data_IF_339664049846
#
_entry.id   IF_339664049846
#
_cell.length_a   1.000
_cell.length_b   1.000
_cell.length_c   1.000
_cell.angle_alpha   90.00
_cell.angle_beta   90.00
_cell.angle_gamma   90.00
#
_symmetry.space_group_name_H-M   'P 1'
#
loop_
_entity.id
_entity.type
_entity.pdbx_description
1 polymer ?
#
# COMPACT_ATOMS: atom_id res chain seq x y z
N UNK A 1 51.16 -40.89 -30.21
CA UNK A 1 51.34 -39.33 -29.21
C UNK A 1 50.28 -38.52 -28.44
N UNK A 2 49.95 -39.29 -27.35
CA UNK A 2 48.96 -38.56 -26.48
C UNK A 2 49.52 -36.94 -25.88
N UNK A 3 49.25 -36.34 -26.64
CA UNK A 3 49.39 -34.75 -25.67
C UNK A 3 48.58 -35.15 -23.85
N UNK A 4 49.19 -34.90 -23.28
CA UNK A 4 49.07 -35.03 -22.08
C UNK A 4 48.51 -33.49 -21.64
N UNK A 5 47.09 -33.44 -21.23
CA UNK A 5 46.97 -32.44 -20.45
C UNK A 5 47.42 -31.65 -19.52
N UNK A 6 48.06 -30.27 -19.31
CA UNK A 6 48.37 -29.88 -18.29
C UNK A 6 48.17 -29.71 -17.11
N UNK A 7 48.50 -29.96 -16.61
CA UNK A 7 47.42 -29.52 -14.60
C UNK A 7 47.17 -28.30 -14.14
N UNK A 8 47.84 -27.22 -15.53
CA UNK A 8 47.21 -25.81 -15.26
C UNK A 8 45.89 -25.44 -15.81
N UNK A 9 45.96 -26.32 -17.33
CA UNK A 9 44.65 -26.58 -18.31
C UNK A 9 43.72 -26.95 -17.97
N UNK A 10 43.85 -27.97 -17.07
CA UNK A 10 42.91 -29.00 -16.23
C UNK A 10 42.53 -28.28 -14.85
N UNK A 11 43.02 -27.34 -13.96
CA UNK A 11 43.05 -26.64 -13.20
C UNK A 11 42.29 -25.08 -13.37
N UNK A 12 42.20 -24.74 -14.82
CA UNK A 12 40.79 -23.79 -15.43
C UNK A 12 40.11 -24.78 -15.59
N UNK A 13 39.68 -25.49 -16.84
CA UNK A 13 38.76 -26.06 -17.48
C UNK A 13 37.83 -26.87 -15.73
N UNK A 14 38.06 -26.49 -14.63
CA UNK A 14 37.43 -27.27 -13.86
C UNK A 14 37.01 -25.82 -12.64
N UNK A 15 38.11 -24.62 -13.53
CA UNK A 15 37.41 -23.42 -12.33
C UNK A 15 36.32 -23.07 -13.36
N UNK A 16 36.02 -23.21 -14.48
CA UNK A 16 35.23 -22.60 -15.56
C UNK A 16 34.18 -23.19 -14.86
N UNK A 17 34.09 -24.67 -14.89
CA UNK A 17 32.91 -25.88 -14.54
C UNK A 17 31.99 -25.53 -13.42
N UNK A 18 33.30 -24.89 -12.25
CA UNK A 18 32.03 -24.94 -11.29
C UNK A 18 31.02 -23.05 -11.05
N UNK A 19 31.24 -22.36 -11.89
CA UNK A 19 30.87 -21.11 -12.17
C UNK A 19 29.36 -20.98 -12.90
N UNK A 20 28.77 -22.23 -13.39
CA UNK A 20 27.27 -22.44 -13.71
C UNK A 20 26.19 -23.00 -13.12
N UNK A 21 26.59 -22.67 -11.33
CA UNK A 21 25.16 -23.22 -10.64
C UNK A 21 25.06 -22.27 -10.20
N UNK A 22 24.44 -21.18 -10.25
CA UNK A 22 23.80 -20.43 -9.59
C UNK A 22 22.16 -19.64 -10.60
N UNK A 23 21.53 -20.82 -10.79
CA UNK A 23 20.22 -21.24 -11.46
C UNK A 23 19.32 -21.44 -10.50
N UNK A 24 19.01 -21.04 -9.62
CA UNK A 24 17.82 -22.08 -8.28
C UNK A 24 17.31 -21.19 -7.33
N UNK A 25 16.05 -20.50 -7.17
CA UNK A 25 15.04 -19.79 -6.74
C UNK A 25 15.31 -18.78 -6.42
N UNK A 26 15.48 -17.81 -6.49
CA UNK A 26 14.95 -16.66 -5.94
C UNK A 26 14.19 -16.19 -6.26
N UNK A 27 12.93 -16.31 -6.57
CA UNK A 27 11.80 -16.37 -6.79
C UNK A 27 10.60 -16.70 -6.04
N UNK A 28 10.67 -16.75 -4.68
CA UNK A 28 9.06 -16.67 -4.04
C UNK A 28 9.37 -15.96 -2.52
N UNK A 29 9.99 -14.65 -2.40
CA UNK A 29 9.47 -13.67 -1.88
C UNK A 29 8.83 -12.76 -2.67
N UNK A 30 7.40 -12.89 -3.56
CA UNK A 30 6.88 -12.58 -3.96
C UNK A 30 6.09 -11.99 -2.64
N UNK A 31 6.43 -10.38 -2.50
CA UNK A 31 5.61 -9.54 -1.80
C UNK A 31 4.29 -10.30 -1.91
N UNK A 32 3.24 -10.92 -0.69
CA UNK A 32 2.04 -11.25 -1.23
C UNK A 32 1.63 -9.30 -0.66
N UNK A 33 1.14 -8.96 -2.12
CA UNK A 33 0.46 -7.68 -2.34
C UNK A 33 -0.91 -8.03 -1.55
N UNK A 34 -1.15 -7.19 -0.21
CA UNK A 34 -1.81 -7.03 0.57
C UNK A 34 -2.87 -6.24 -0.62
N UNK A 35 -4.02 -6.75 -0.46
CA UNK A 35 -5.10 -6.78 -1.30
C UNK A 35 -5.68 -5.24 -1.29
N UNK A 36 -5.91 -4.21 -1.75
CA UNK A 36 -6.16 -3.33 -1.76
C UNK A 36 -7.34 -2.06 -0.63
N UNK A 37 -7.35 -1.74 -0.32
CA UNK A 37 -8.14 -1.17 0.59
C UNK A 37 -9.19 -0.62 0.23
N UNK A 38 -10.74 -0.67 -0.31
CA UNK A 38 -11.34 -0.25 -1.65
C UNK A 38 -12.16 0.48 -0.78
N UNK A 39 -12.44 1.77 -1.08
CA UNK A 39 -13.71 2.90 -0.54
C UNK A 39 -14.75 3.20 -1.72
N UNK A 40 -16.08 2.79 -1.53
CA UNK A 40 -16.55 3.16 -2.98
C UNK A 40 -17.50 3.95 -1.80
N UNK A 41 -17.54 5.72 -2.65
CA UNK A 41 -18.34 6.69 -2.78
C UNK A 41 -19.93 6.16 -3.11
N UNK A 42 -20.80 7.04 -2.36
CA UNK A 42 -22.08 6.93 -3.03
C UNK A 42 -23.08 8.26 -2.60
N UNK A 43 -24.30 8.40 -3.07
CA UNK A 43 -24.65 9.46 -2.86
C UNK A 43 -25.26 9.69 -1.08
N UNK A 44 -25.34 8.29 -0.68
CA UNK A 44 -25.90 7.88 0.45
C UNK A 44 -24.71 7.84 1.71
N UNK A 45 -23.59 8.04 1.21
CA UNK A 45 -22.12 7.80 1.67
C UNK A 45 -20.87 6.51 1.59
N UNK A 46 -20.22 6.43 2.51
CA UNK A 46 -19.30 4.99 1.80
C UNK A 46 -19.54 4.04 2.34
N UNK A 47 -18.83 2.49 1.55
CA UNK A 47 -18.93 1.53 1.73
C UNK A 47 -17.34 1.54 1.84
N UNK A 48 -16.91 0.72 2.86
CA UNK A 48 -15.22 0.70 3.14
C UNK A 48 -15.36 -1.06 3.69
N UNK A 49 -14.37 -2.02 4.16
CA UNK A 49 -14.01 -2.70 5.48
C UNK A 49 -13.81 -1.73 6.79
N UNK A 50 -14.64 -2.17 7.61
CA UNK A 50 -14.39 -1.58 9.36
C UNK A 50 -12.84 -2.02 10.07
N UNK A 51 -11.95 -2.52 9.07
CA UNK A 51 -10.50 -2.44 9.84
C UNK A 51 -9.63 -2.43 8.48
N UNK A 52 -8.71 -1.19 8.38
CA UNK A 52 -7.14 -1.08 8.03
C UNK A 52 -6.23 -1.66 8.63
N UNK A 53 -5.41 -2.70 8.14
CA UNK A 53 -4.21 -3.09 8.99
C UNK A 53 -3.29 -1.71 8.81
N UNK A 54 -2.42 -1.49 10.07
CA UNK A 54 -1.38 -0.97 10.14
C UNK A 54 -0.34 -1.09 9.34
N UNK A 55 0.50 0.43 8.33
CA UNK A 55 1.47 0.12 7.74
C UNK A 55 1.11 0.48 6.45
N UNK A 56 2.16 0.92 5.26
CA UNK A 56 1.94 1.20 4.05
C UNK A 56 0.75 0.28 3.41
N UNK A 57 -0.51 1.19 2.86
CA UNK A 57 -1.54 0.87 2.34
C UNK A 57 -2.32 1.17 0.62
N UNK A 58 -2.58 0.93 0.01
CA UNK A 58 -3.08 1.15 -1.27
C UNK A 58 -4.67 1.26 -1.06
N UNK A 59 -4.80 2.42 -1.02
CA UNK A 59 -6.28 3.22 -1.34
C UNK A 59 -6.76 3.00 -2.82
N UNK A 60 -7.86 2.44 -2.99
CA UNK A 60 -8.37 2.50 -4.24
C UNK A 60 -10.15 3.23 -3.86
N UNK A 61 -10.31 4.68 -4.39
CA UNK A 61 -11.40 5.13 -4.49
C UNK A 61 -12.29 5.15 -4.96
N UNK A 62 -13.24 4.85 -5.41
CA UNK A 62 -14.46 4.59 -6.57
C UNK A 62 -15.49 5.69 -6.12
N UNK A 63 -15.64 6.22 -6.75
CA UNK A 63 -16.63 7.58 -7.15
C UNK A 63 -17.94 6.77 -8.06
N UNK A 64 -19.09 6.40 -7.33
CA UNK A 64 -20.60 5.53 -7.33
C UNK A 64 -21.40 6.62 -7.05
N UNK A 65 -21.26 7.49 -7.03
CA UNK A 65 -22.35 8.60 -6.83
C UNK A 65 -22.59 9.65 -8.13
N UNK A 66 -23.65 10.56 -7.83
CA UNK A 66 -23.51 11.70 -8.85
C UNK A 66 -22.99 12.59 -8.51
N UNK A 67 -22.38 12.99 -7.16
CA UNK A 67 -21.87 14.16 -7.00
C UNK A 67 -20.00 14.00 -7.05
N UNK A 68 -19.25 14.70 -6.63
CA UNK A 68 -17.83 14.63 -6.40
C UNK A 68 -17.75 14.02 -5.32
N UNK A 69 -17.38 13.46 -4.78
CA UNK A 69 -17.18 13.12 -3.91
C UNK A 69 -15.20 12.93 -3.50
N UNK A 70 -15.26 13.05 -2.00
CA UNK A 70 -13.47 13.08 -1.79
C UNK A 70 -13.77 12.02 -0.36
N UNK A 71 -12.23 11.79 0.20
CA UNK A 71 -11.75 10.90 1.77
C UNK A 71 -10.85 11.17 1.91
N UNK A 72 -10.99 11.55 3.43
CA UNK A 72 -9.85 11.77 4.03
C UNK A 72 -9.62 10.46 5.45
N UNK A 73 -8.30 10.26 5.34
CA UNK A 73 -8.38 9.14 6.27
C UNK A 73 -7.74 9.63 7.67
N UNK A 74 -8.22 10.09 8.87
CA UNK A 74 -8.01 10.52 9.49
C UNK A 74 -7.86 9.47 11.16
N UNK A 75 -6.51 9.60 11.71
CA UNK A 75 -6.45 9.29 13.46
C UNK A 75 -6.75 10.18 14.53
N UNK A 76 -8.07 9.03 15.17
CA UNK A 76 -8.70 10.24 16.23
C UNK A 76 -7.37 10.43 17.23
N UNK A 77 -7.49 10.96 18.44
CA UNK A 77 -6.93 10.98 19.53
C UNK A 77 -7.83 9.91 20.51
N UNK A 78 -7.44 10.08 21.34
CA UNK A 78 -7.46 8.86 22.36
C UNK A 78 -8.90 9.47 23.11
N UNK A 79 -10.16 8.29 23.23
CA UNK A 79 -10.89 9.16 23.67
C UNK A 79 -11.71 10.06 22.86
N UNK A 80 -11.58 10.33 21.86
CA UNK A 80 -12.47 11.08 20.90
C UNK A 80 -13.30 10.21 19.86
N UNK A 81 -14.68 10.24 19.83
CA UNK A 81 -15.30 9.37 18.81
C UNK A 81 -15.42 10.28 17.34
N UNK A 82 -15.83 9.65 16.54
CA UNK A 82 -15.76 10.05 15.45
C UNK A 82 -17.17 11.03 15.20
N UNK A 83 -18.04 11.39 15.64
CA UNK A 83 -19.13 11.77 16.07
C UNK A 83 -18.40 13.32 16.40
N UNK A 84 -17.51 13.64 17.80
CA UNK A 84 -17.13 14.12 18.29
C UNK A 84 -16.07 15.04 17.31
N UNK A 85 -15.51 14.47 16.42
CA UNK A 85 -14.24 15.08 15.63
C UNK A 85 -15.49 16.21 14.15
N UNK A 86 -16.54 15.18 14.01
CA UNK A 86 -17.33 15.49 12.74
C UNK A 86 -18.10 16.83 13.51
N UNK A 87 -18.78 16.82 14.81
CA UNK A 87 -19.21 18.12 15.81
C UNK A 87 -18.11 19.27 15.77
N UNK A 88 -16.50 18.81 15.62
CA UNK A 88 -15.75 20.22 16.33
C UNK A 88 -15.00 20.66 14.87
N UNK A 89 -15.34 19.95 13.81
CA UNK A 89 -15.25 20.04 12.33
C UNK A 89 -16.27 21.08 11.79
N UNK A 90 -17.37 20.94 12.32
CA UNK A 90 -18.86 22.45 11.90
C UNK A 90 -18.60 23.49 12.33
N UNK A 91 -18.09 22.84 13.70
CA UNK A 91 -18.07 23.92 14.82
C UNK A 91 -16.89 24.82 14.28
N UNK A 92 -16.01 24.45 13.00
CA UNK A 92 -15.06 25.56 12.88
C UNK A 92 -13.68 25.42 13.19
N UNK A 93 -13.72 24.00 13.95
CA UNK A 93 -11.99 23.79 14.15
C UNK A 93 -11.98 22.50 12.93
N UNK A 94 -10.94 23.11 11.59
CA UNK A 94 -10.39 22.39 10.67
C UNK A 94 -9.82 21.01 10.91
N UNK A 95 -9.35 20.73 12.13
CA UNK A 95 -8.30 19.67 12.51
C UNK A 95 -8.47 19.52 14.26
N UNK A 96 -8.92 19.15 14.76
CA UNK A 96 -9.46 18.97 16.19
C UNK A 96 -8.34 18.43 16.81
N UNK A 97 -7.42 19.04 17.57
CA UNK A 97 -6.36 19.33 18.59
C UNK A 97 -6.07 17.27 18.55
N UNK A 98 -4.61 16.94 18.57
CA UNK A 98 -4.34 15.40 18.42
C UNK A 98 -4.95 14.25 17.64
N UNK A 99 -5.73 15.02 16.78
CA UNK A 99 -6.11 14.50 15.47
C UNK A 99 -5.00 14.34 14.85
N UNK A 100 -4.54 13.48 13.72
CA UNK A 100 -3.24 13.06 12.43
C UNK A 100 -4.12 13.06 11.59
N UNK A 101 -3.78 13.56 10.32
CA UNK A 101 -3.98 13.84 9.04
C UNK A 101 -3.51 12.82 8.21
N UNK A 102 -3.82 11.61 7.76
CA UNK A 102 -3.18 10.49 7.03
C UNK A 102 -3.43 11.13 5.63
N UNK A 103 -4.45 11.95 5.02
CA UNK A 103 -4.53 12.76 3.63
C UNK A 103 -5.82 11.53 3.07
N UNK A 104 -5.85 11.60 1.95
CA UNK A 104 -6.46 10.55 1.45
C UNK A 104 -7.16 10.64 -0.34
N UNK A 105 -7.61 10.24 -0.66
CA UNK A 105 -8.12 10.35 -1.95
C UNK A 105 -9.19 11.52 -2.23
N UNK A 106 -8.13 12.71 -3.03
CA UNK A 106 -8.83 13.83 -3.37
C UNK A 106 -10.18 13.91 -4.05
N UNK A 107 -11.04 15.12 -4.35
CA UNK A 107 -11.96 15.22 -5.08
C UNK A 107 -11.79 14.70 -6.10
N UNK A 108 -13.27 13.40 -6.23
CA UNK A 108 -12.97 12.55 -7.41
C UNK A 108 -14.22 12.75 -8.09
N UNK A 109 -14.79 12.99 -9.55
CA UNK A 109 -15.83 12.93 -10.20
C UNK A 109 -16.36 11.61 -10.56
N UNK A 110 -17.66 11.82 -10.49
CA UNK A 110 -18.88 10.55 -10.90
C UNK A 110 -18.21 9.86 -11.83
N UNK A 111 -18.29 8.49 -11.55
CA UNK A 111 -17.75 6.98 -11.95
C UNK A 111 -15.86 6.98 -12.40
N UNK A 112 -15.26 8.02 -11.68
CA UNK A 112 -14.04 8.25 -11.68
C UNK A 112 -13.27 7.04 -10.23
N UNK A 113 -12.39 6.63 -10.41
CA UNK A 113 -11.09 5.78 -9.63
C UNK A 113 -10.39 6.52 -9.22
N UNK A 114 -9.46 7.16 -7.99
CA UNK A 114 -8.72 7.44 -8.05
C UNK A 114 -7.93 6.38 -6.79
N UNK A 115 -6.11 6.45 -6.97
CA UNK A 115 -5.44 5.52 -5.99
C UNK A 115 -4.56 6.21 -5.69
N UNK A 116 -4.56 6.03 -4.28
CA UNK A 116 -3.01 6.43 -3.31
C UNK A 116 -2.34 5.49 -2.12
N UNK A 117 -1.21 5.89 -2.09
CA UNK A 117 -0.56 5.04 -1.03
C UNK A 117 -0.65 6.08 0.55
N UNK A 118 -0.91 5.57 1.61
CA UNK A 118 -1.24 5.76 2.84
C UNK A 118 -0.55 5.03 3.65
N UNK A 119 0.30 5.81 4.28
CA UNK A 119 0.92 4.87 5.60
C UNK A 119 -0.15 5.06 7.30
N UNK A 120 -0.72 4.03 7.55
CA UNK A 120 -1.32 4.16 8.60
C UNK A 120 -0.70 3.82 9.58
N UNK A 121 -0.77 4.16 11.07
CA UNK A 121 -0.15 3.94 11.87
C UNK A 121 -0.98 3.00 12.57
N UNK A 122 -1.00 2.01 13.64
CA UNK A 122 -1.58 1.30 14.71
C UNK A 122 -2.27 2.02 15.08
N UNK A 123 -3.40 1.71 15.84
CA UNK A 123 -4.68 2.35 17.07
C UNK A 123 -6.39 2.46 16.01
#
# INVERSE_FOLDING_TARGET
MRKTMDLHSAIRVLMILLSLVSCGCHSKLGRERTAPFKIVATDAGFEAPDLIPAGLRHIVFENRGSEIHEAMLVKLPDGMTPTDYVAAVKAGSLFPKGAQDYSGPGLTSPGETVEVWVKVDPG
#
